data_IF_180210663290
#
_entry.id   IF_180210663290
#
_cell.length_a   1.000
_cell.length_b   1.000
_cell.length_c   1.000
_cell.angle_alpha   90.00
_cell.angle_beta   90.00
_cell.angle_gamma   90.00
#
_symmetry.space_group_name_H-M   'P 1'
#
loop_
_entity.id
_entity.type
_entity.pdbx_description
1 polymer ?
#
# COMPACT_ATOMS: atom_id res chain seq x y z
N UNK A 1 8.78 6.77 -11.67
CA UNK A 1 7.71 7.12 -10.61
C UNK A 1 6.51 6.73 -11.14
N UNK A 2 5.68 5.53 -10.99
CA UNK A 2 4.38 4.89 -10.48
C UNK A 2 3.00 5.71 -9.97
N UNK A 3 2.13 5.81 -10.72
CA UNK A 3 1.00 6.36 -9.64
C UNK A 3 -0.21 5.58 -10.47
N UNK A 4 -0.44 4.80 -10.88
CA UNK A 4 -1.27 4.03 -12.00
C UNK A 4 -1.01 2.67 -12.11
N UNK A 5 -1.58 1.59 -11.68
CA UNK A 5 -1.51 0.53 -12.39
C UNK A 5 -2.46 -0.63 -12.14
N UNK A 6 -2.68 -1.67 -12.98
CA UNK A 6 -3.38 -2.47 -12.88
C UNK A 6 -3.33 -3.77 -12.29
N UNK A 7 -4.15 -4.28 -11.75
CA UNK A 7 -4.20 -5.78 -11.73
C UNK A 7 -5.12 -6.67 -12.31
N UNK A 8 -4.86 -7.12 -12.98
CA UNK A 8 -6.01 -8.02 -13.81
C UNK A 8 -6.07 -9.67 -13.84
N UNK A 9 -4.47 -10.03 -13.25
CA UNK A 9 -4.83 -11.39 -12.70
C UNK A 9 -6.04 -11.60 -11.65
N UNK A 10 -6.40 -12.86 -11.48
CA UNK A 10 -7.55 -13.52 -10.27
C UNK A 10 -6.70 -13.44 -8.71
N UNK A 11 -7.38 -13.26 -7.95
CA UNK A 11 -6.90 -13.64 -6.54
C UNK A 11 -6.03 -15.13 -6.16
N UNK A 12 -6.69 -15.87 -6.33
CA UNK A 12 -6.38 -17.17 -6.68
C UNK A 12 -4.76 -17.00 -7.25
N UNK A 13 -4.76 -16.70 -8.43
CA UNK A 13 -3.59 -16.90 -9.06
C UNK A 13 -2.53 -16.06 -8.41
N UNK A 14 -2.88 -14.98 -7.71
CA UNK A 14 -1.78 -13.90 -7.31
C UNK A 14 -1.36 -14.92 -5.91
N UNK A 15 -2.47 -15.47 -5.21
CA UNK A 15 -2.04 -16.08 -3.80
C UNK A 15 -1.05 -17.23 -3.93
N UNK A 16 -1.40 -18.03 -5.21
CA UNK A 16 -0.77 -19.36 -5.59
C UNK A 16 0.82 -18.86 -5.79
N UNK A 17 0.90 -17.40 -6.75
CA UNK A 17 2.15 -16.89 -7.07
C UNK A 17 3.31 -16.62 -5.87
N UNK A 18 2.77 -16.11 -4.91
CA UNK A 18 3.30 -15.47 -3.84
C UNK A 18 3.06 -16.86 -2.45
N UNK A 19 3.04 -18.09 -3.03
CA UNK A 19 3.11 -19.15 -1.66
C UNK A 19 1.79 -19.35 -0.79
N UNK A 20 0.72 -18.86 -0.63
CA UNK A 20 -0.65 -18.49 -0.07
C UNK A 20 -1.06 -19.85 0.07
N UNK A 21 -1.48 -20.71 0.96
CA UNK A 21 -1.83 -21.80 0.58
C UNK A 21 -3.66 -21.91 0.61
N UNK A 22 -3.78 -23.31 0.08
CA UNK A 22 -5.42 -22.86 -0.19
C UNK A 22 -5.99 -23.16 1.44
N UNK A 23 -7.35 -23.12 2.28
CA UNK A 23 -8.33 -22.66 0.71
C UNK A 23 -8.45 -20.57 0.85
N UNK A 24 -8.52 -20.38 -0.17
CA UNK A 24 -8.46 -18.97 -0.58
C UNK A 24 -9.97 -18.26 -0.48
N UNK A 25 -10.03 -17.31 0.11
CA UNK A 25 -11.03 -16.58 0.28
C UNK A 25 -11.55 -16.09 -1.48
N UNK A 26 -13.29 -16.62 -1.58
CA UNK A 26 -13.60 -16.38 -2.56
C UNK A 26 -12.96 -14.81 -3.63
N UNK A 27 -13.07 -15.44 -4.86
CA UNK A 27 -12.07 -14.28 -5.37
C UNK A 27 -13.16 -13.18 -5.78
N UNK A 28 -12.19 -11.89 -4.84
CA UNK A 28 -13.16 -10.55 -4.89
C UNK A 28 -12.96 -9.92 -6.61
N UNK A 29 -14.33 -9.83 -6.75
CA UNK A 29 -14.82 -8.86 -8.44
C UNK A 29 -13.91 -7.69 -8.04
N UNK A 30 -12.83 -7.66 -8.16
CA UNK A 30 -12.03 -6.69 -8.60
C UNK A 30 -12.72 -5.40 -9.50
N UNK A 31 -12.73 -4.70 -9.30
CA UNK A 31 -13.41 -3.02 -10.68
C UNK A 31 -12.14 -3.59 -11.31
N UNK A 32 -12.50 -3.96 -12.56
CA UNK A 32 -11.31 -4.07 -14.02
C UNK A 32 -10.82 -2.88 -14.20
N UNK A 33 -11.03 -1.61 -13.61
CA UNK A 33 -10.44 -0.29 -13.37
C UNK A 33 -9.18 -0.25 -13.02
N UNK A 34 -8.25 0.78 -13.42
CA UNK A 34 -6.63 1.36 -13.00
C UNK A 34 -6.57 1.56 -11.53
N UNK A 35 -6.03 1.22 -10.35
CA UNK A 35 -5.55 1.51 -9.53
C UNK A 35 -4.57 2.60 -9.24
N UNK A 36 -5.29 3.65 -8.42
CA UNK A 36 -4.68 5.20 -8.47
C UNK A 36 -4.01 5.45 -6.94
N UNK A 37 -3.01 6.23 -5.98
CA UNK A 37 -2.99 6.26 -4.95
C UNK A 37 -4.16 6.83 -4.43
N UNK A 38 -4.33 6.17 -3.34
CA UNK A 38 -5.20 6.52 -2.04
C UNK A 38 -4.99 7.16 -1.50
N UNK A 39 -5.36 8.76 -1.52
CA UNK A 39 -5.40 9.28 -0.39
C UNK A 39 -6.94 8.81 -0.01
N UNK A 40 -7.48 9.61 1.25
CA UNK A 40 -9.02 9.65 1.97
C UNK A 40 -9.51 9.57 0.39
N UNK A 41 -9.59 9.90 -0.75
CA UNK A 41 -10.00 10.61 -1.54
C UNK A 41 -10.85 9.30 -2.48
N UNK A 42 -10.04 8.15 -2.80
CA UNK A 42 -11.13 7.09 -3.69
C UNK A 42 -10.73 5.82 -3.01
N UNK A 43 -11.97 5.19 -3.20
CA UNK A 43 -12.41 3.66 -2.20
C UNK A 43 -11.22 2.77 -2.29
N UNK A 44 -10.40 2.73 -3.18
CA UNK A 44 -9.81 1.60 -4.02
C UNK A 44 -8.22 0.94 -3.28
N UNK A 45 -8.54 0.03 -1.89
CA UNK A 45 -7.45 -0.20 -1.76
C UNK A 45 -6.54 -1.28 -2.36
N UNK A 46 -5.33 -0.80 -2.53
CA UNK A 46 -4.51 -1.76 -3.39
C UNK A 46 -4.48 -3.58 -2.33
N UNK A 47 -4.24 -4.61 -2.90
CA UNK A 47 -3.96 -5.68 -2.61
C UNK A 47 -2.44 -6.09 -2.73
N UNK A 48 -1.89 -6.11 -1.13
CA UNK A 48 -0.67 -6.28 -1.09
C UNK A 48 -0.34 -7.70 -0.13
N UNK A 49 1.20 -8.29 -0.23
CA UNK A 49 0.82 -9.68 0.45
C UNK A 49 1.87 -9.25 1.55
N UNK A 50 1.16 -9.70 2.72
CA UNK A 50 2.17 -9.71 3.86
C UNK A 50 2.38 -10.88 4.83
N UNK A 51 3.61 -10.48 5.54
CA UNK A 51 3.85 -11.89 6.70
C UNK A 51 2.58 -12.29 7.65
N UNK A 52 2.35 -13.12 7.62
CA UNK A 52 1.68 -13.31 8.97
C UNK A 52 2.17 -15.08 9.79
N UNK A 53 2.81 -14.58 10.65
CA UNK A 53 3.70 -15.55 11.31
C UNK A 53 4.48 -16.31 9.90
N UNK A 54 4.49 -17.48 10.06
CA UNK A 54 4.84 -18.43 9.11
C UNK A 54 4.61 -18.38 7.64
N UNK A 55 2.90 -18.10 7.51
CA UNK A 55 2.48 -18.04 6.09
C UNK A 55 2.82 -16.40 5.59
N UNK A 56 2.00 -16.19 4.46
CA UNK A 56 1.68 -14.87 3.67
C UNK A 56 0.17 -15.17 3.96
N UNK A 57 -0.21 -13.79 4.07
CA UNK A 57 -2.06 -13.22 3.66
C UNK A 57 -2.29 -12.16 2.60
N UNK A 58 -3.06 -11.72 1.65
CA UNK A 58 -3.27 -10.85 0.69
C UNK A 58 -4.18 -10.08 1.84
N UNK A 59 -3.74 -8.69 2.09
CA UNK A 59 -4.69 -7.48 2.84
C UNK A 59 -4.78 -6.33 1.81
N UNK A 60 -5.82 -5.36 2.42
CA UNK A 60 -5.66 -4.69 1.58
C UNK A 60 -5.59 -2.96 1.93
N UNK A 61 -4.37 -2.70 1.17
CA UNK A 61 -3.94 -1.26 2.11
C UNK A 61 -4.19 -0.03 1.27
N UNK A 62 -4.31 0.96 2.00
CA UNK A 62 -3.99 2.44 1.36
C UNK A 62 -2.86 2.78 0.46
N UNK A 63 -3.18 2.89 -1.07
CA UNK A 63 -1.91 3.26 -1.41
C UNK A 63 -1.30 4.71 -1.34
N UNK A 64 -0.86 5.08 -0.36
CA UNK A 64 -0.25 6.12 -0.09
C UNK A 64 0.24 6.43 1.69
N UNK A 65 1.18 6.17 1.86
CA UNK A 65 1.76 6.80 3.17
C UNK A 65 1.85 7.81 3.57
N UNK A 66 1.17 7.62 4.65
CA UNK A 66 0.59 9.51 5.25
C UNK A 66 2.31 10.11 6.15
N UNK A 67 2.11 11.44 5.78
CA UNK A 67 3.61 12.49 6.07
C UNK A 67 3.10 13.65 6.44
N UNK A 68 3.69 14.16 7.46
CA UNK A 68 3.21 15.43 7.93
C UNK A 68 4.22 16.54 7.18
N UNK A 69 3.88 17.64 6.06
CA UNK A 69 4.77 18.40 5.43
C UNK A 69 4.23 19.82 5.88
N UNK A 70 5.17 20.94 6.58
CA UNK A 70 4.57 22.53 6.80
C UNK A 70 3.95 23.12 5.84
N UNK A 71 3.00 23.65 6.03
CA UNK A 71 2.16 24.42 4.69
C UNK A 71 3.02 25.30 4.40
N UNK A 72 3.31 25.62 3.19
CA UNK A 72 4.02 26.82 2.35
C UNK A 72 3.28 28.69 2.76
N UNK A 73 2.45 28.15 3.24
CA UNK A 73 1.46 29.28 3.48
C UNK A 73 2.03 29.92 5.35
N UNK A 74 2.02 28.80 6.04
CA UNK A 74 1.98 28.64 7.54
C UNK A 74 2.91 27.80 7.84
N UNK A 75 4.27 27.98 8.07
CA UNK A 75 5.21 26.91 8.69
C UNK A 75 4.79 25.92 9.91
N UNK A 76 4.08 26.66 10.94
CA UNK A 76 3.63 25.85 12.00
C UNK A 76 1.96 25.14 11.67
N UNK A 77 1.24 25.35 10.82
CA UNK A 77 0.46 24.11 10.29
C UNK A 77 1.07 23.38 9.19
N UNK A 78 0.87 21.93 9.79
CA UNK A 78 0.90 20.87 9.04
C UNK A 78 -0.24 20.74 8.35
N UNK A 79 0.75 20.04 7.04
CA UNK A 79 -0.41 19.18 5.90
C UNK A 79 -0.19 17.81 6.20
N UNK A 80 -0.93 16.53 5.84
CA UNK A 80 -1.07 15.65 5.91
C UNK A 80 -0.94 15.47 3.95
N UNK A 81 0.28 14.68 3.72
CA UNK A 81 0.82 14.42 2.00
C UNK A 81 1.11 12.76 2.33
N UNK A 82 0.59 12.44 0.98
CA UNK A 82 0.24 10.59 0.93
C UNK A 82 1.89 10.48 -0.18
N UNK A 83 2.44 10.00 0.34
CA UNK A 83 3.83 9.37 -0.69
C UNK A 83 3.60 7.65 -0.84
N UNK A 84 3.57 8.20 -2.28
CA UNK A 84 3.33 6.45 -3.14
C UNK A 84 4.52 5.57 -3.80
N UNK A 85 5.60 6.43 -3.59
CA UNK A 85 6.70 5.83 -3.77
C UNK A 85 8.20 6.44 -3.02
N UNK A 86 9.06 5.03 -2.89
CA UNK A 86 10.11 5.16 -2.26
C UNK A 86 11.09 5.27 -3.07
N UNK A 87 12.15 6.67 -2.87
CA UNK A 87 13.68 6.49 -3.57
C UNK A 87 14.89 6.70 -3.06
N UNK A 88 14.34 7.36 -1.61
CA UNK A 88 16.15 7.39 -0.58
C UNK A 88 15.42 6.43 0.31
N UNK A 89 16.08 5.30 0.62
CA UNK A 89 15.75 4.07 1.51
C UNK A 89 16.40 4.68 2.66
N UNK A 90 17.35 5.36 2.40
CA UNK A 90 18.32 6.08 4.23
C UNK A 90 17.60 7.01 4.39
N UNK A 91 16.77 7.81 3.57
CA UNK A 91 15.88 8.59 4.78
C UNK A 91 15.34 8.11 6.11
N UNK A 92 15.45 8.93 7.04
CA UNK A 92 15.11 8.89 8.27
C UNK A 92 13.74 8.08 8.51
N UNK A 93 12.81 8.76 7.91
CA UNK A 93 10.84 8.47 7.18
C UNK A 93 11.30 6.86 6.86
N UNK A 94 11.54 6.27 6.17
CA UNK A 94 11.58 5.57 5.64
C UNK A 94 12.32 4.14 6.47
N UNK A 95 13.48 4.83 6.59
CA UNK A 95 14.29 3.98 7.63
C UNK A 95 13.46 3.24 8.96
N UNK A 96 12.78 4.55 9.57
CA UNK A 96 11.96 4.15 11.35
C UNK A 96 10.78 3.12 10.42
N UNK A 97 10.30 3.33 9.20
CA UNK A 97 8.88 2.51 9.02
C UNK A 97 9.40 0.69 8.66
N UNK A 98 10.49 0.86 7.73
CA UNK A 98 11.49 -0.28 7.72
C UNK A 98 11.48 -1.04 8.49
N UNK A 99 12.07 -0.98 9.93
CA UNK A 99 12.80 -1.20 10.83
C UNK A 99 11.55 -1.51 12.18
N UNK A 100 10.64 -1.04 12.26
CA UNK A 100 9.19 -0.88 13.36
C UNK A 100 8.21 -1.50 12.48
N UNK A 101 7.67 -2.73 12.09
CA UNK A 101 6.79 -2.93 11.53
C UNK A 101 4.83 -2.47 11.54
N UNK A 102 5.54 -1.98 13.21
CA UNK A 102 3.70 -0.93 13.50
C UNK A 102 3.64 0.23 13.19
N UNK A 103 4.48 0.40 12.11
CA UNK A 103 4.43 2.15 11.59
C UNK A 103 4.04 2.08 10.63
N UNK A 104 4.10 0.62 9.48
CA UNK A 104 3.81 0.84 8.32
C UNK A 104 2.59 0.43 7.96
#
# INVERSE_FOLDING_TARGET
>A
MCNRYRLTAKQAEVAATFGIRPPYEPDETFPAGDVFPTGKKTPFYGAVVVQDGADRKIERMEWGVPTQVPSKRDPAAKLTKYVTNVRNLSSSFWRSMLTTPARR
#
